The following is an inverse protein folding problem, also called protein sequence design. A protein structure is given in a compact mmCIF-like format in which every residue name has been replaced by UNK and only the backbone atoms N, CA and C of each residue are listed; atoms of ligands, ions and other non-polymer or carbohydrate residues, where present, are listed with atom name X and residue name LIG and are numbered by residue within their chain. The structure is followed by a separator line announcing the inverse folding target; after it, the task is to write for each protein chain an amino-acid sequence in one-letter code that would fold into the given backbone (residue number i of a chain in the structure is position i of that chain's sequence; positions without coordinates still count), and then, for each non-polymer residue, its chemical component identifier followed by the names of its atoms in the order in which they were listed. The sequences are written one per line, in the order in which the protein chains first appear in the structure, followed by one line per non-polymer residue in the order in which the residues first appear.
data_IF_726922994884
#
_entry.id   IF_726922994884
#
_cell.length_a   1.000
_cell.length_b   1.000
_cell.length_c   1.000
_cell.angle_alpha   90.00
_cell.angle_beta   90.00
_cell.angle_gamma   90.00
#
_symmetry.space_group_name_H-M   'P 1'
#
loop_
_entity.id
_entity.type
_entity.pdbx_description
1 polymer ?
#
# COMPACT_ATOMS: atom_id res chain seq x y z
N UNK A 1 14.53 -14.37 3.19
CA UNK A 1 15.14 -15.73 3.21
C UNK A 1 14.58 -16.81 4.44
N UNK A 2 14.95 -17.91 4.13
CA UNK A 2 13.72 -19.24 5.34
C UNK A 2 14.16 -18.52 6.80
N UNK A 3 14.96 -17.80 7.15
CA UNK A 3 15.56 -17.12 8.65
C UNK A 3 15.77 -15.63 8.15
N UNK A 4 14.84 -14.94 7.78
CA UNK A 4 14.54 -13.49 7.50
C UNK A 4 13.46 -13.27 8.67
N UNK A 5 13.25 -12.51 9.28
CA UNK A 5 12.83 -11.88 10.36
C UNK A 5 13.06 -10.32 10.36
N UNK A 6 12.18 -9.55 10.28
CA UNK A 6 10.79 -9.52 10.04
C UNK A 6 10.60 -9.95 8.42
N UNK A 7 9.69 -10.37 8.33
CA UNK A 7 9.62 -10.65 6.58
C UNK A 7 9.00 -9.74 6.35
N UNK A 8 9.35 -8.82 5.39
CA UNK A 8 8.16 -7.69 4.67
C UNK A 8 7.96 -8.01 3.88
N UNK A 9 6.63 -7.91 2.80
CA UNK A 9 6.18 -8.27 1.53
C UNK A 9 5.82 -6.88 1.44
N UNK A 10 6.38 -6.10 -0.07
CA UNK A 10 5.96 -4.83 -0.93
C UNK A 10 4.73 -5.48 -1.63
N UNK A 11 3.22 -4.98 -1.73
CA UNK A 11 2.49 -5.22 -2.44
C UNK A 11 2.39 -3.86 -3.57
N UNK A 12 2.32 -3.93 -4.89
CA UNK A 12 2.06 -2.98 -6.03
C UNK A 12 0.88 -3.53 -6.94
N UNK A 13 -0.10 -2.04 -6.72
CA UNK A 13 -1.88 -2.60 -6.91
C UNK A 13 -1.95 -1.01 -7.15
N UNK A 14 -3.16 -1.30 -8.20
CA UNK A 14 -4.20 -0.37 -8.91
C UNK A 14 -5.45 -0.66 -8.94
N UNK A 15 -6.31 -1.52 -7.95
CA UNK A 15 -7.28 -1.69 -7.74
C UNK A 15 -7.52 -2.36 -5.89
N UNK A 16 -8.73 -2.12 -5.40
CA UNK A 16 -9.17 -2.40 -4.07
C UNK A 16 -9.65 -4.18 -3.84
N UNK A 17 -9.82 -4.09 -4.79
CA UNK A 17 -10.11 -6.06 -5.41
C UNK A 17 -9.18 -6.97 -5.05
N UNK A 18 -7.85 -6.83 -5.80
CA UNK A 18 -6.87 -7.86 -5.96
C UNK A 18 -5.91 -7.42 -4.63
N UNK A 19 -5.96 -5.91 -4.31
CA UNK A 19 -5.29 -5.92 -3.18
C UNK A 19 -5.74 -6.67 -2.11
N UNK A 20 -6.91 -6.70 -1.54
CA UNK A 20 -7.79 -7.49 -0.44
C UNK A 20 -6.88 -9.39 -0.83
N UNK A 21 -7.60 -9.51 -1.73
CA UNK A 21 -7.36 -10.89 -2.47
C UNK A 21 -5.79 -11.45 -2.20
N UNK A 22 -4.76 -10.58 -2.28
CA UNK A 22 -3.68 -10.69 -2.26
C UNK A 22 -2.91 -10.18 -0.37
N UNK A 23 -3.49 -9.65 -0.31
CA UNK A 23 -3.30 -9.12 1.33
C UNK A 23 -3.49 -10.45 1.76
N UNK A 24 -4.75 -10.75 1.90
CA UNK A 24 -5.22 -12.10 2.45
C UNK A 24 -5.00 -13.76 2.23
N UNK A 25 -4.54 -13.56 1.02
CA UNK A 25 -3.65 -14.58 0.49
C UNK A 25 -2.24 -14.62 1.32
N UNK A 26 -1.55 -13.48 1.98
CA UNK A 26 -0.25 -13.55 2.43
C UNK A 26 -0.79 -14.10 3.72
N UNK A 27 -1.76 -13.76 4.70
CA UNK A 27 -1.83 -13.71 6.15
C UNK A 27 -2.40 -15.24 5.68
N UNK A 28 -3.59 -16.23 4.67
CA UNK A 28 -3.96 -17.17 5.30
C UNK A 28 -2.84 -17.86 5.05
N UNK A 29 -1.99 -17.97 3.61
CA UNK A 29 -1.02 -18.89 3.90
C UNK A 29 0.88 -18.83 4.83
N UNK A 30 0.12 -17.67 5.99
CA UNK A 30 1.72 -17.09 6.72
C UNK A 30 2.70 -16.98 5.55
N UNK A 31 2.22 -15.72 4.70
CA UNK A 31 3.87 -15.42 4.15
C UNK A 31 5.06 -14.59 4.46
N UNK A 32 4.24 -13.52 5.60
CA UNK A 32 4.71 -12.40 6.16
C UNK A 32 4.07 -11.99 7.43
N UNK A 33 5.72 -11.19 7.74
CA UNK A 33 5.52 -10.76 9.52
C UNK A 33 4.42 -8.57 8.79
N UNK A 34 4.82 -8.73 7.94
CA UNK A 34 4.29 -7.18 7.44
C UNK A 34 4.23 -7.20 6.13
N UNK A 35 2.81 -6.37 5.77
CA UNK A 35 2.73 -6.05 4.87
C UNK A 35 2.88 -4.54 4.39
N UNK A 36 3.31 -4.05 3.07
CA UNK A 36 3.87 -2.57 2.97
C UNK A 36 3.55 -2.27 1.33
N UNK A 37 2.82 -0.99 1.06
CA UNK A 37 1.91 -0.78 -0.06
C UNK A 37 2.31 0.42 -0.53
N UNK A 38 3.32 -0.33 -2.18
CA UNK A 38 3.99 0.77 -3.11
C UNK A 38 2.91 1.89 -3.65
N UNK A 39 3.44 3.11 -3.32
CA UNK A 39 2.73 4.19 -3.44
C UNK A 39 3.86 5.44 -4.41
N UNK A 40 5.00 4.79 -4.42
CA UNK A 40 6.23 5.51 -4.90
C UNK A 40 7.14 5.11 -6.26
N UNK A 41 6.59 4.53 -6.65
CA UNK A 41 7.55 4.08 -8.07
C UNK A 41 7.20 4.49 -9.15
N UNK A 42 8.38 5.44 -9.40
CA UNK A 42 7.78 6.24 -10.88
C UNK A 42 8.08 5.86 -12.31
N UNK A 43 8.60 4.40 -12.03
CA UNK A 43 8.54 4.19 -13.27
C UNK A 43 7.45 4.15 -14.30
N UNK A 44 7.47 4.14 -15.76
CA UNK A 44 6.51 4.04 -16.60
C UNK A 44 5.80 2.96 -16.52
N UNK A 45 6.20 1.88 -16.32
CA UNK A 45 5.78 0.23 -16.33
C UNK A 45 4.93 0.09 -15.33
N UNK A 46 4.91 1.07 -13.96
CA UNK A 46 3.97 0.70 -12.95
C UNK A 46 3.11 2.18 -13.08
N UNK A 47 3.57 3.36 -13.86
CA UNK A 47 2.49 4.77 -13.64
C UNK A 47 1.98 4.64 -14.59
N UNK A 48 2.11 4.16 -15.85
CA UNK A 48 1.25 4.24 -16.72
C UNK A 48 -0.16 3.28 -16.25
N UNK A 49 -0.12 2.05 -15.88
CA UNK A 49 -1.38 1.47 -14.91
C UNK A 49 -1.72 2.07 -14.36
N UNK A 50 -1.45 3.36 -13.70
CA UNK A 50 -2.35 4.41 -12.79
C UNK A 50 -1.76 4.07 -10.97
N UNK A 51 -0.67 2.97 -11.22
CA UNK A 51 -0.14 2.82 -9.74
C UNK A 51 1.18 3.77 -9.52
N UNK A 52 1.51 3.15 -8.09
CA UNK A 52 2.72 3.24 -7.99
C UNK A 52 2.67 4.77 -7.83
N UNK A 53 3.78 5.81 -7.85
CA UNK A 53 3.60 7.17 -7.47
C UNK A 53 2.74 7.93 -7.77
N UNK A 54 2.02 7.87 -8.91
CA UNK A 54 1.33 8.63 -9.68
C UNK A 54 -1.00 7.93 -8.92
N UNK A 55 -0.60 7.12 -7.87
CA UNK A 55 -1.84 6.83 -7.53
C UNK A 55 -1.91 7.74 -6.00
N UNK A 56 -1.40 8.12 -5.46
CA UNK A 56 -1.75 8.89 -4.37
C UNK A 56 -2.40 10.10 -5.02
N UNK A 57 -2.51 10.57 -6.22
CA UNK A 57 -3.59 11.86 -6.64
C UNK A 57 -4.00 11.42 -6.87
N UNK A 58 -4.86 9.99 -7.03
CA UNK A 58 -6.25 9.63 -7.03
C UNK A 58 -7.04 9.29 -5.04
N UNK A 59 -7.07 10.34 -4.94
CA UNK A 59 -6.87 10.10 -2.95
C UNK A 59 -8.45 9.10 -2.86
N UNK A 60 -9.62 9.00 -3.13
CA UNK A 60 -10.85 7.93 -2.93
C UNK A 60 -10.21 6.73 -3.43
N UNK A 61 -9.46 6.36 -4.53
CA UNK A 61 -9.16 5.36 -4.91
C UNK A 61 -7.82 4.66 -4.13
N UNK A 62 -7.31 5.40 -3.93
CA UNK A 62 -5.75 5.52 -3.16
C UNK A 62 -6.47 5.08 -1.09
N UNK A 63 -7.56 5.98 -0.65
CA UNK A 63 -8.26 5.00 0.42
C UNK A 63 -8.61 4.03 0.30
N UNK A 64 -9.40 3.76 -0.68
CA UNK A 64 -9.94 2.46 -1.20
C UNK A 64 -9.09 1.31 -1.10
N UNK A 65 -8.01 1.51 -1.75
CA UNK A 65 -6.98 0.11 -1.58
C UNK A 65 -6.13 0.13 -0.16
N UNK A 66 -6.15 1.36 0.25
CA UNK A 66 -5.68 0.77 1.97
C UNK A 66 -6.36 0.45 2.55
N UNK A 67 -7.40 0.46 2.59
CA UNK A 67 -8.82 0.15 3.73
C UNK A 67 -8.68 -1.37 3.36
N UNK A 68 -8.79 -2.13 1.74
CA UNK A 68 -9.00 -3.10 1.63
C UNK A 68 -7.61 -4.00 1.56
N UNK A 69 -6.31 -3.07 1.96
CA UNK A 69 -5.39 -4.02 2.81
C UNK A 69 -5.45 -4.23 3.95
N UNK A 70 -5.76 -3.31 5.20
CA UNK A 70 -6.14 -3.27 6.42
C UNK A 70 -7.23 -4.24 6.81
N UNK A 71 -8.42 -4.13 5.67
CA UNK A 71 -9.71 -5.39 6.06
C UNK A 71 -8.86 -6.61 5.74
N UNK A 72 -7.76 -6.73 4.94
CA UNK A 72 -7.40 -8.21 5.01
C UNK A 72 -6.65 -8.81 5.68
N UNK A 73 -5.93 -7.97 6.59
CA UNK A 73 -5.01 -7.94 7.94
C UNK A 73 -5.88 -8.41 9.35
N UNK A 74 -7.12 -7.66 9.10
CA UNK A 74 -8.05 -7.75 10.77
C UNK A 74 -7.85 -9.03 11.18
N UNK A 75 -7.80 -8.77 12.27
CA UNK A 75 -7.88 -10.08 13.05
C UNK A 75 -6.70 -10.87 13.36
N UNK A 76 -5.67 -10.39 13.10
CA UNK A 76 -3.75 -10.68 13.21
C UNK A 76 -3.00 -9.54 13.45
N UNK A 77 -1.86 -9.92 14.07
CA UNK A 77 -0.97 -8.74 13.87
C UNK A 77 -0.04 -8.33 12.76
N UNK A 78 -0.26 -8.83 11.58
CA UNK A 78 0.36 -8.27 10.45
C UNK A 78 -0.10 -6.95 10.79
N UNK A 79 0.88 -5.75 10.55
CA UNK A 79 0.63 -4.44 10.13
C UNK A 79 0.35 -4.40 8.98
N UNK A 80 0.31 -3.19 8.32
CA UNK A 80 -0.13 -2.92 6.86
C UNK A 80 0.60 -1.64 6.90
N UNK A 81 1.69 -1.24 6.09
CA UNK A 81 2.25 0.22 6.41
C UNK A 81 1.84 0.79 4.69
N UNK A 82 2.40 2.14 4.38
CA UNK A 82 2.38 2.47 3.12
C UNK A 82 3.43 3.40 2.76
N UNK A 83 4.10 3.28 1.49
CA UNK A 83 5.15 3.87 1.32
C UNK A 83 4.70 4.87 0.21
N UNK A 84 5.03 6.20 0.13
CA UNK A 84 5.03 6.97 -0.93
C UNK A 84 6.05 8.09 -1.60
N UNK A 85 5.84 9.18 -2.34
CA UNK A 85 6.63 10.19 -2.46
C UNK A 85 6.25 11.51 -1.81
N UNK A 86 6.76 12.66 -1.63
CA UNK A 86 6.33 14.02 -1.53
C UNK A 86 4.92 14.26 -2.80
N UNK A 87 5.12 14.25 -4.08
CA UNK A 87 4.15 13.92 -5.09
C UNK A 87 4.92 13.36 -6.49
N UNK A 88 4.30 13.77 -7.41
CA UNK A 88 4.68 13.54 -8.70
C UNK A 88 5.74 14.02 -9.27
N UNK A 89 5.72 15.13 -8.96
CA UNK A 89 6.27 16.31 -9.56
C UNK A 89 6.56 17.50 -8.15
N UNK A 90 7.45 18.59 -8.66
CA UNK A 90 7.26 20.01 -7.74
C UNK A 90 5.53 20.16 -7.56
N UNK A 91 4.95 20.46 -8.30
CA UNK A 91 3.76 21.00 -8.63
C UNK A 91 2.62 20.49 -7.96
N UNK A 92 2.87 18.70 -7.98
CA UNK A 92 1.64 17.93 -7.80
C UNK A 92 2.33 17.30 -6.90
N UNK A 93 1.88 18.13 -5.27
CA UNK A 93 2.55 17.83 -4.23
C UNK A 93 1.35 16.77 -3.51
N UNK A 94 1.33 15.06 -3.07
CA UNK A 94 0.04 14.39 -2.60
C UNK A 94 0.41 13.76 -1.37
N UNK A 95 1.71 13.75 -0.62
CA UNK A 95 1.99 13.12 0.55
C UNK A 95 1.36 13.94 1.83
N UNK A 96 1.12 14.99 1.95
CA UNK A 96 -0.24 15.42 3.27
C UNK A 96 -1.81 14.70 3.24
N UNK A 97 -1.79 14.43 2.24
CA UNK A 97 -3.41 14.10 2.09
C UNK A 97 -3.08 12.40 1.89
N UNK A 98 -2.15 12.32 1.31
CA UNK A 98 -1.70 10.58 1.19
C UNK A 98 -1.37 10.26 2.55
N UNK A 99 -0.52 10.56 3.37
CA UNK A 99 -0.63 10.46 4.87
C UNK A 99 -1.61 10.79 5.74
N UNK A 100 -2.44 11.66 5.67
CA UNK A 100 -3.73 11.62 6.41
C UNK A 100 -4.45 10.31 5.58
N UNK A 101 -4.67 10.14 4.65
CA UNK A 101 -5.95 9.01 4.38
C UNK A 101 -5.40 8.07 4.59
N UNK A 102 -3.80 7.52 4.25
CA UNK A 102 -3.39 6.06 5.26
C UNK A 102 -3.74 6.13 6.41
N UNK A 103 -3.38 7.14 7.35
CA UNK A 103 -4.30 6.63 8.89
C UNK A 103 -5.53 6.93 8.74
N UNK A 104 -6.24 7.18 8.42
CA UNK A 104 -7.84 7.38 8.68
C UNK A 104 -8.08 6.20 8.17
N UNK A 105 -7.72 5.15 7.36
CA UNK A 105 -8.22 4.33 6.58
C UNK A 105 -7.38 2.71 7.33
N UNK A 106 -6.64 3.17 8.73
CA UNK A 106 -6.03 2.18 9.47
C UNK A 106 -4.92 1.54 9.09
N UNK A 107 -3.79 2.16 8.23
CA UNK A 107 -2.09 2.14 8.08
C UNK A 107 -1.74 2.70 9.46
N UNK A 108 -0.47 1.74 9.58
CA UNK A 108 0.36 1.61 11.26
C UNK A 108 1.30 2.71 11.15
N UNK A 109 1.89 2.98 9.69
CA UNK A 109 3.02 3.59 9.31
C UNK A 109 3.07 3.98 8.21
N UNK A 110 3.55 5.48 7.93
CA UNK A 110 3.82 5.88 6.13
C UNK A 110 5.50 5.84 5.95
#
# INVERSE_FOLDING_TARGET
APDESPRSLQLYTVDPVNTYAAAKMIVDENLADHIDMNFGCPVPKVTRRGGGAALPYKRRLFGQIVAAAVRATEGTDIPVTVKFRIGIDDEHHTHLDAGRIAAEEGAAAV
#
